data_IF_613892175435
#
_entry.id   IF_613892175435
#
_cell.length_a   1.000
_cell.length_b   1.000
_cell.length_c   1.000
_cell.angle_alpha   90.00
_cell.angle_beta   90.00
_cell.angle_gamma   90.00
#
_symmetry.space_group_name_H-M   'P 1'
#
loop_
_entity.id
_entity.type
_entity.pdbx_description
1 polymer ?
#
# COMPACT_ATOMS: atom_id res chain seq x y z
N UNK A 1 2.68 12.33 30.73
CA UNK A 1 1.84 11.07 31.31
C UNK A 1 1.99 10.45 29.86
N UNK A 2 2.63 10.07 29.24
CA UNK A 2 2.86 9.85 27.83
C UNK A 2 3.64 8.50 27.58
N UNK A 3 2.16 7.81 27.16
CA UNK A 3 2.12 6.29 27.05
C UNK A 3 2.09 6.10 25.19
N UNK A 4 3.75 6.88 24.97
CA UNK A 4 3.48 6.76 23.16
C UNK A 4 4.39 5.17 23.18
N UNK A 5 3.79 3.90 23.03
CA UNK A 5 4.13 2.96 22.94
C UNK A 5 5.08 3.18 21.01
N UNK A 6 6.63 3.88 21.37
CA UNK A 6 7.10 3.60 20.29
C UNK A 6 7.13 1.66 19.23
N UNK A 7 6.23 1.68 18.42
CA UNK A 7 6.33 0.39 17.71
C UNK A 7 8.29 0.59 17.61
N UNK A 8 9.13 -0.27 17.78
CA UNK A 8 10.05 -0.64 17.40
C UNK A 8 10.48 -1.61 16.37
N UNK A 9 10.77 -0.68 14.63
CA UNK A 9 10.34 -1.14 13.63
C UNK A 9 11.57 -1.81 13.34
N UNK A 10 12.98 -1.77 14.06
CA UNK A 10 13.51 -2.59 13.72
C UNK A 10 14.07 -4.14 14.31
N UNK A 11 12.55 -4.74 14.79
CA UNK A 11 12.24 -6.03 15.17
C UNK A 11 11.54 -6.89 13.57
N UNK A 12 10.90 -5.99 12.82
CA UNK A 12 10.30 -6.41 11.77
C UNK A 12 11.23 -7.58 10.53
N UNK A 13 13.11 -7.33 11.08
CA UNK A 13 13.67 -7.79 10.00
C UNK A 13 13.84 -9.41 11.07
N UNK A 14 13.68 -9.37 12.46
CA UNK A 14 14.15 -11.03 13.32
C UNK A 14 13.18 -12.14 12.69
N UNK A 15 12.05 -11.93 12.06
CA UNK A 15 10.79 -13.09 11.97
C UNK A 15 11.08 -12.92 10.66
N UNK A 16 11.66 -12.85 9.68
CA UNK A 16 11.44 -12.98 8.20
C UNK A 16 12.80 -13.03 7.46
N UNK A 17 13.20 -14.62 7.85
CA UNK A 17 14.77 -14.72 6.66
C UNK A 17 14.64 -15.94 6.16
N UNK A 18 13.45 -16.35 5.64
CA UNK A 18 13.57 -17.13 4.17
C UNK A 18 12.46 -16.85 3.54
N UNK A 19 12.53 -16.54 2.25
CA UNK A 19 11.83 -16.54 0.76
C UNK A 19 10.39 -15.91 0.82
N UNK A 20 10.36 -14.22 1.67
CA UNK A 20 9.49 -13.50 1.42
C UNK A 20 9.60 -11.91 1.22
N UNK A 21 8.97 -11.34 0.40
CA UNK A 21 9.63 -9.86 -0.16
C UNK A 21 8.44 -8.99 0.22
N UNK A 22 8.46 -8.13 0.74
CA UNK A 22 7.77 -7.05 1.67
C UNK A 22 8.36 -5.78 1.52
N UNK A 23 7.24 -4.90 1.30
CA UNK A 23 6.81 -3.91 0.99
C UNK A 23 5.71 -2.74 1.52
N UNK A 24 6.15 -1.90 1.50
CA UNK A 24 5.36 -0.87 2.22
C UNK A 24 5.13 0.41 0.92
N UNK A 25 3.46 0.15 1.04
CA UNK A 25 3.37 1.33 -0.06
C UNK A 25 2.60 2.87 0.82
N UNK A 26 2.97 3.44 0.30
CA UNK A 26 2.15 5.00 1.07
C UNK A 26 0.76 5.48 0.12
N UNK A 27 -0.02 6.19 0.78
CA UNK A 27 -1.42 6.34 0.12
C UNK A 27 -0.66 7.60 -0.30
N UNK A 28 -0.87 8.07 -1.65
CA UNK A 28 -1.27 8.86 -2.52
C UNK A 28 -1.65 10.11 -1.29
N UNK A 29 -1.58 11.54 -1.40
CA UNK A 29 -1.60 12.66 -0.69
C UNK A 29 -1.36 12.03 0.92
N UNK A 30 -0.53 11.28 1.52
CA UNK A 30 0.28 11.40 2.52
C UNK A 30 1.57 11.45 2.37
N UNK A 31 2.41 12.06 3.45
CA UNK A 31 3.84 11.91 3.95
C UNK A 31 4.61 12.23 1.75
N UNK A 32 5.20 11.75 1.70
CA UNK A 32 5.95 11.98 -0.14
C UNK A 32 5.22 12.14 -1.07
N UNK A 33 4.49 10.86 -0.84
CA UNK A 33 3.34 10.59 -1.81
C UNK A 33 2.29 11.60 -2.50
N UNK A 34 2.84 12.93 -2.79
CA UNK A 34 1.91 13.78 -2.90
C UNK A 34 1.62 14.03 -4.58
N UNK A 35 0.74 13.88 -5.07
CA UNK A 35 0.53 14.42 -6.65
C UNK A 35 0.10 15.75 -6.71
N UNK A 36 0.71 16.52 -7.66
CA UNK A 36 0.42 17.46 -7.86
C UNK A 36 1.46 18.67 -6.80
N UNK A 37 2.48 18.12 -6.06
CA UNK A 37 3.25 18.74 -5.09
C UNK A 37 2.46 19.90 -4.21
N UNK A 38 2.72 20.89 -4.26
CA UNK A 38 2.44 22.00 -3.78
C UNK A 38 0.30 22.68 -3.58
N UNK A 39 0.44 22.21 -5.01
CA UNK A 39 -1.49 22.68 -5.35
C UNK A 39 -1.81 21.48 -5.35
N UNK A 40 -1.96 20.11 -5.02
CA UNK A 40 -2.68 19.13 -4.71
C UNK A 40 -3.57 19.27 -3.76
N UNK A 41 -3.69 20.49 -2.96
CA UNK A 41 -5.05 19.97 -2.18
C UNK A 41 -5.88 21.73 -2.18
N UNK A 42 -5.47 22.58 -3.34
CA UNK A 42 -5.79 23.85 -3.59
C UNK A 42 -6.98 24.01 -4.90
N UNK A 43 -6.99 23.00 -5.50
CA UNK A 43 -8.36 22.87 -6.30
C UNK A 43 -9.51 21.57 -6.36
N UNK A 44 -10.10 22.02 -6.59
CA UNK A 44 -11.40 20.60 -6.93
C UNK A 44 -10.76 19.90 -7.69
N UNK A 45 -10.27 19.87 -8.32
CA UNK A 45 -9.61 19.15 -9.81
C UNK A 45 -8.37 18.53 -9.28
N UNK A 46 -7.89 18.63 -8.84
CA UNK A 46 -6.38 17.98 -7.67
C UNK A 46 -6.95 17.33 -6.93
N UNK A 47 -7.44 17.69 -5.69
CA UNK A 47 -8.18 17.49 -5.04
C UNK A 47 -9.57 15.74 -5.12
N UNK A 48 -9.98 16.20 -6.25
CA UNK A 48 -10.29 14.76 -6.56
C UNK A 48 -9.84 13.33 -6.97
N UNK A 49 -8.53 13.25 -7.03
CA UNK A 49 -7.50 12.32 -7.25
C UNK A 49 -7.48 11.89 -5.74
N UNK A 50 -7.91 12.43 -4.96
CA UNK A 50 -7.60 11.73 -3.67
C UNK A 50 -8.80 10.86 -2.87
N UNK A 51 -8.98 9.59 -3.36
CA UNK A 51 -9.79 8.84 -3.08
C UNK A 51 -9.65 8.04 -3.13
N UNK A 52 -10.38 6.81 -2.60
CA UNK A 52 -10.35 5.38 -2.33
C UNK A 52 -9.72 4.39 -3.51
N UNK A 53 -10.82 4.32 -4.65
CA UNK A 53 -10.63 3.95 -5.99
C UNK A 53 -9.64 3.93 -6.14
N UNK A 54 -8.71 5.05 -6.34
CA UNK A 54 -7.87 5.91 -7.18
C UNK A 54 -5.95 4.75 -6.25
N UNK A 55 -6.56 5.38 -4.88
CA UNK A 55 -5.27 4.82 -4.12
C UNK A 55 -5.10 3.18 -4.76
N UNK A 56 -6.16 2.29 -4.29
CA UNK A 56 -6.26 0.90 -5.02
C UNK A 56 -5.71 0.66 -6.50
N UNK A 57 -5.92 2.08 -7.11
CA UNK A 57 -5.38 1.90 -8.70
C UNK A 57 -4.05 1.55 -8.58
N UNK A 58 -3.32 2.74 -7.44
CA UNK A 58 -2.10 2.85 -7.62
C UNK A 58 -1.30 1.56 -6.78
N UNK A 59 -1.80 0.99 -5.56
CA UNK A 59 -1.18 -0.38 -5.41
C UNK A 59 -1.04 -1.25 -6.15
N UNK A 60 -1.93 -1.32 -7.29
CA UNK A 60 -2.97 -2.78 -8.17
C UNK A 60 -1.25 -2.51 -9.17
N UNK A 61 -1.36 -1.13 -9.46
CA UNK A 61 0.35 -1.29 -10.78
C UNK A 61 1.56 -1.01 -9.70
N UNK A 62 1.88 -0.77 -8.72
CA UNK A 62 2.87 -0.87 -7.96
C UNK A 62 3.07 -2.48 -7.79
N UNK A 63 2.04 -3.15 -7.54
CA UNK A 63 2.41 -4.35 -7.59
C UNK A 63 2.52 -4.59 -8.78
N UNK A 64 2.15 -4.74 -10.10
CA UNK A 64 2.35 -5.37 -11.34
C UNK A 64 3.99 -5.21 -11.67
N UNK A 65 4.14 -3.35 -11.40
CA UNK A 65 5.91 -3.19 -12.13
C UNK A 65 6.77 -3.87 -10.96
N UNK A 66 6.46 -3.91 -9.96
CA UNK A 66 7.58 -4.72 -8.92
C UNK A 66 7.60 -6.55 -9.41
N UNK A 67 6.44 -7.16 -9.38
CA UNK A 67 6.26 -8.45 -10.38
C UNK A 67 7.40 -8.51 -11.31
N UNK A 68 7.18 -7.28 -12.16
CA UNK A 68 7.30 -7.50 -13.69
C UNK A 68 9.29 -7.00 -13.60
N UNK A 69 9.89 -6.55 -12.34
CA UNK A 69 11.00 -5.73 -12.35
C UNK A 69 11.66 -6.66 -11.58
N UNK A 70 10.89 -7.65 -10.70
CA UNK A 70 12.11 -8.70 -10.06
C UNK A 70 11.71 -10.66 -10.70
N UNK A 71 10.67 -10.61 -11.61
CA UNK A 71 10.64 -11.44 -12.59
C UNK A 71 9.36 -12.11 -11.66
N UNK A 72 8.75 -11.86 -11.14
CA UNK A 72 7.90 -13.02 -9.99
C UNK A 72 6.66 -12.97 -10.69
N UNK A 73 5.89 -12.88 -11.82
CA UNK A 73 4.77 -12.83 -12.60
C UNK A 73 3.85 -13.52 -11.65
N UNK A 74 4.29 -14.63 -11.39
CA UNK A 74 3.46 -15.76 -10.93
C UNK A 74 3.73 -16.01 -9.08
N UNK A 75 4.30 -14.90 -8.67
CA UNK A 75 4.27 -15.22 -7.61
C UNK A 75 3.30 -14.37 -6.43
N UNK A 76 2.63 -15.41 -5.82
CA UNK A 76 1.53 -14.81 -4.96
C UNK A 76 1.60 -13.57 -4.35
N UNK A 77 0.28 -12.81 -3.70
CA UNK A 77 0.27 -11.23 -3.19
C UNK A 77 -0.41 -11.84 -2.62
N UNK A 78 0.24 -11.40 -1.02
CA UNK A 78 -0.85 -10.89 0.25
C UNK A 78 -0.74 -9.45 0.57
N UNK A 79 -1.96 -9.04 0.63
CA UNK A 79 -1.74 -7.39 0.96
C UNK A 79 -2.50 -7.41 2.39
N UNK A 80 -1.63 -6.55 3.21
CA UNK A 80 -1.64 -6.40 4.54
C UNK A 80 -2.44 -4.85 5.21
N UNK A 81 -3.43 -4.63 6.02
CA UNK A 81 -3.14 -3.01 6.46
C UNK A 81 -3.85 -3.68 7.44
N UNK A 82 -3.93 -2.41 8.36
CA UNK A 82 -4.76 -2.51 9.84
C UNK A 82 -5.73 -1.22 9.37
N UNK A 83 -6.72 -1.08 9.82
CA UNK A 83 -7.93 0.41 9.97
C UNK A 83 -8.34 0.85 8.50
N UNK A 84 -8.34 2.11 7.97
CA UNK A 84 -8.19 2.21 6.86
C UNK A 84 -7.35 1.38 5.49
N UNK A 85 -6.60 1.00 6.03
CA UNK A 85 -5.18 0.42 5.23
C UNK A 85 -6.11 -1.03 5.18
N UNK A 86 -6.25 -1.51 6.18
CA UNK A 86 -7.02 -3.34 6.03
C UNK A 86 -8.37 -2.69 5.07
N UNK A 87 -9.09 -1.66 5.39
CA UNK A 87 -10.05 -1.72 4.28
C UNK A 87 -9.61 -1.41 3.35
N UNK A 88 -8.96 -0.63 2.67
CA UNK A 88 -8.08 -0.61 1.68
C UNK A 88 -7.21 -1.96 0.68
N UNK A 89 -6.86 -2.47 1.89
CA UNK A 89 -6.38 -4.24 1.13
C UNK A 89 -7.46 -5.05 1.23
N UNK A 90 -8.25 -5.44 1.76
CA UNK A 90 -9.85 -5.65 1.40
C UNK A 90 -10.43 -5.56 0.13
N UNK A 91 -10.66 -4.30 -0.31
CA UNK A 91 -11.25 -3.46 -1.22
C UNK A 91 -10.22 -3.83 -2.64
N UNK A 92 -8.75 -3.91 -2.19
CA UNK A 92 -8.10 -3.83 -3.28
C UNK A 92 -7.88 -5.88 -3.96
N UNK A 93 -7.84 -6.43 -2.72
CA UNK A 93 -8.64 -8.30 -3.04
C UNK A 93 -9.76 -8.24 -3.43
N UNK A 94 -10.73 -7.42 -3.70
CA UNK A 94 -12.07 -7.55 -3.93
C UNK A 94 -12.28 -7.06 -5.59
N UNK A 95 -11.33 -5.81 -5.70
CA UNK A 95 -11.30 -5.42 -7.27
C UNK A 95 -10.50 -5.67 -8.40
N UNK A 96 -9.15 -6.41 -7.88
CA UNK A 96 -8.22 -6.84 -8.56
C UNK A 96 -7.91 -8.31 -7.73
N UNK A 97 -8.21 -9.14 -8.28
CA UNK A 97 -8.60 -10.62 -7.46
C UNK A 97 -7.56 -11.28 -8.18
N UNK A 98 -7.03 -11.15 -9.45
CA UNK A 98 -5.91 -11.49 -10.37
C UNK A 98 -4.66 -11.32 -9.95
N UNK A 99 -4.51 -9.96 -9.18
CA UNK A 99 -3.32 -9.45 -8.67
C UNK A 99 -2.78 -9.46 -6.95
N UNK A 100 -4.09 -9.92 -6.18
CA UNK A 100 -3.82 -9.93 -4.95
C UNK A 100 -4.48 -11.42 -4.54
N UNK A 101 -3.74 -12.52 -3.81
CA UNK A 101 -4.16 -13.56 -3.79
C UNK A 101 -4.77 -13.68 -2.55
N UNK A 102 -4.69 -12.67 -1.59
CA UNK A 102 -5.76 -12.73 -0.15
C UNK A 102 -5.61 -11.30 0.44
N UNK A 103 -5.89 -10.97 1.56
CA UNK A 103 -6.05 -9.84 2.33
C UNK A 103 -6.26 -10.47 3.67
N UNK A 104 -5.10 -9.90 4.21
CA UNK A 104 -5.40 -9.54 5.68
C UNK A 104 -5.62 -8.13 6.30
N UNK A 105 -6.90 -8.20 7.35
CA UNK A 105 -7.43 -6.41 7.86
C UNK A 105 -6.94 -6.94 9.33
#
# INVERSE_FOLDING_TARGET
MDLLIQLDFSLIPLFISSLSWHMLSMHRYYGESIPFGEEALKNASTLGYFNSAQAIADYAEIIIDIKKTFQAENAPVIVIGGSYGGMLASWLRLKYPHIATGSLF
#
